data_IF_466222285528
#
_entry.id   IF_466222285528
#
_cell.length_a   1.000
_cell.length_b   1.000
_cell.length_c   1.000
_cell.angle_alpha   90.00
_cell.angle_beta   90.00
_cell.angle_gamma   90.00
#
_symmetry.space_group_name_H-M   'P 1'
#
loop_
_entity.id
_entity.type
_entity.pdbx_description
1 polymer ?
#
# COMPACT_ATOMS: atom_id res chain seq x y z
N UNK A 1 -19.38 -2.97 -29.22
CA UNK A 1 -18.12 -3.18 -28.59
C UNK A 1 -17.55 -4.65 -29.71
N UNK A 2 -16.17 -4.02 -29.84
CA UNK A 2 -15.43 -5.49 -30.84
C UNK A 2 -15.02 -6.33 -29.99
N UNK A 3 -15.37 -7.52 -30.37
CA UNK A 3 -15.18 -8.92 -29.56
C UNK A 3 -13.95 -9.26 -29.78
N UNK A 4 -13.04 -9.02 -29.06
CA UNK A 4 -11.76 -9.12 -29.36
C UNK A 4 -11.79 -10.85 -29.04
N UNK A 5 -11.31 -11.82 -30.53
CA UNK A 5 -10.88 -13.23 -29.88
C UNK A 5 -10.01 -13.36 -29.15
N UNK A 6 -9.25 -13.75 -27.97
CA UNK A 6 -8.56 -13.96 -26.68
C UNK A 6 -8.74 -14.95 -26.57
N UNK A 7 -7.98 -15.78 -26.71
CA UNK A 7 -6.99 -17.51 -26.05
C UNK A 7 -6.83 -17.12 -24.55
N UNK A 8 -8.19 -17.35 -23.64
CA UNK A 8 -7.48 -17.50 -22.18
C UNK A 8 -6.28 -18.42 -21.62
N UNK A 9 -5.50 -18.33 -20.76
CA UNK A 9 -5.38 -19.77 -19.91
C UNK A 9 -5.66 -20.47 -19.57
N UNK A 10 -5.50 -21.37 -18.89
CA UNK A 10 -6.51 -22.41 -18.03
C UNK A 10 -6.63 -21.99 -16.88
N UNK A 11 -8.18 -22.05 -16.28
CA UNK A 11 -8.55 -21.29 -14.99
C UNK A 11 -7.47 -21.64 -14.08
N UNK A 12 -6.57 -23.25 -13.78
CA UNK A 12 -5.76 -23.01 -13.24
C UNK A 12 -4.78 -21.85 -13.06
N UNK A 13 -4.29 -21.67 -14.30
CA UNK A 13 -3.22 -20.33 -14.22
C UNK A 13 -3.70 -19.07 -14.11
N UNK A 14 -4.63 -18.64 -14.30
CA UNK A 14 -5.59 -17.58 -14.06
C UNK A 14 -5.96 -17.37 -12.14
N UNK A 15 -5.79 -18.49 -11.88
CA UNK A 15 -6.63 -18.47 -10.29
C UNK A 15 -4.63 -18.69 -9.76
N UNK A 16 -3.87 -18.78 -10.31
CA UNK A 16 -2.55 -18.55 -9.63
C UNK A 16 -2.05 -17.41 -10.29
N UNK A 17 -2.24 -16.67 -11.48
CA UNK A 17 -1.98 -15.00 -11.64
C UNK A 17 -2.85 -14.38 -10.76
N UNK A 18 -3.82 -14.27 -10.38
CA UNK A 18 -4.77 -13.86 -9.47
C UNK A 18 -4.52 -13.43 -8.14
N UNK A 19 -4.02 -15.03 -7.76
CA UNK A 19 -3.74 -14.71 -6.43
C UNK A 19 -2.51 -14.50 -5.89
N UNK A 20 -0.98 -13.94 -6.84
CA UNK A 20 0.42 -13.72 -6.89
C UNK A 20 -0.41 -12.12 -7.01
N UNK A 21 -1.15 -11.57 -7.85
CA UNK A 21 -1.38 -10.23 -8.00
C UNK A 21 -2.54 -8.81 -6.77
N UNK A 22 -3.14 -10.29 -6.31
CA UNK A 22 -3.56 -10.17 -5.03
C UNK A 22 -2.87 -10.22 -3.50
N UNK A 23 -1.62 -10.85 -3.42
CA UNK A 23 -0.58 -10.73 -2.62
C UNK A 23 0.04 -9.98 -2.81
N UNK A 24 0.36 -9.63 -3.42
CA UNK A 24 1.76 -8.12 -4.11
C UNK A 24 0.66 -6.95 -3.74
N UNK A 25 -0.76 -6.79 -4.21
CA UNK A 25 -1.48 -5.90 -3.96
C UNK A 25 -1.97 -5.27 -2.19
N UNK A 26 -1.78 -6.96 -1.33
CA UNK A 26 -2.15 -6.64 -0.13
C UNK A 26 -0.69 -6.24 0.95
N UNK A 27 0.39 -6.88 -0.02
CA UNK A 27 1.88 -5.81 0.35
C UNK A 27 1.95 -4.17 0.51
N UNK A 28 1.54 -3.86 -1.02
CA UNK A 28 1.45 -2.50 -1.29
C UNK A 28 0.53 -1.78 -0.39
N UNK A 29 -0.68 -2.38 0.29
CA UNK A 29 -1.87 -1.69 1.17
C UNK A 29 -1.27 -1.82 2.59
N UNK A 30 -0.71 -2.87 2.71
CA UNK A 30 0.41 -3.00 4.27
C UNK A 30 1.49 -1.53 4.12
N UNK A 31 2.25 -1.72 3.42
CA UNK A 31 3.77 -0.38 3.20
C UNK A 31 2.68 0.71 3.28
N UNK A 32 1.64 0.83 2.15
CA UNK A 32 1.18 2.40 2.60
C UNK A 32 0.21 2.68 3.41
N UNK A 33 -0.27 2.01 4.65
CA UNK A 33 -0.86 2.19 5.67
C UNK A 33 0.58 2.33 6.63
N UNK A 34 1.97 1.82 6.94
CA UNK A 34 2.91 2.16 7.78
C UNK A 34 3.47 3.20 7.26
N UNK A 35 3.55 3.61 5.97
CA UNK A 35 4.05 4.86 5.56
C UNK A 35 3.00 6.17 6.05
N UNK A 36 1.73 5.54 5.99
CA UNK A 36 0.63 7.08 6.57
C UNK A 36 1.01 7.34 8.19
N UNK A 37 0.91 6.02 8.91
CA UNK A 37 0.99 6.34 10.15
C UNK A 37 2.61 6.71 10.29
N UNK A 38 3.09 6.67 9.61
CA UNK A 38 4.78 7.52 10.30
C UNK A 38 5.24 8.66 9.47
N UNK A 39 4.16 8.97 8.94
CA UNK A 39 3.90 10.38 8.10
C UNK A 39 2.91 11.45 9.50
N UNK A 40 2.06 10.72 10.36
CA UNK A 40 0.85 11.30 11.31
C UNK A 40 2.02 11.46 12.24
N UNK A 41 3.01 10.04 12.76
CA UNK A 41 3.82 10.54 13.80
C UNK A 41 4.71 11.79 13.69
N UNK A 42 5.27 12.09 12.50
CA UNK A 42 6.15 12.85 11.91
C UNK A 42 5.43 13.97 12.11
N UNK A 43 4.60 14.41 11.68
CA UNK A 43 4.03 15.59 11.93
C UNK A 43 3.59 16.01 13.16
N UNK A 44 2.85 14.86 14.17
CA UNK A 44 2.88 14.91 15.80
C UNK A 44 4.12 15.32 16.57
N UNK A 45 5.21 14.89 16.17
CA UNK A 45 6.20 15.06 16.61
C UNK A 45 7.17 16.94 16.71
N UNK A 46 6.83 16.95 14.93
CA UNK A 46 7.29 18.81 14.72
C UNK A 46 6.17 19.35 15.37
N UNK A 47 4.99 19.34 15.54
CA UNK A 47 4.22 20.14 15.99
C UNK A 47 4.58 20.24 17.59
N UNK A 48 5.16 19.03 18.54
CA UNK A 48 5.66 19.20 19.69
C UNK A 48 6.48 20.24 20.08
N UNK A 49 7.84 19.53 19.02
CA UNK A 49 8.95 20.52 19.16
C UNK A 49 8.68 21.85 18.49
N UNK A 50 8.00 22.10 17.44
CA UNK A 50 8.11 23.74 17.08
C UNK A 50 6.95 24.75 18.57
N UNK A 51 5.85 23.94 18.50
CA UNK A 51 5.53 24.57 20.05
C UNK A 51 6.14 24.84 21.37
N UNK A 52 7.54 24.19 21.50
CA UNK A 52 8.01 23.98 22.76
C UNK A 52 7.74 23.21 23.58
N UNK A 53 6.78 22.28 23.60
CA UNK A 53 6.26 21.11 24.11
C UNK A 53 6.98 20.50 24.73
N UNK A 54 8.11 19.79 23.82
CA UNK A 54 9.10 19.04 24.22
C UNK A 54 10.16 19.88 23.53
N UNK A 55 11.03 20.12 24.36
CA UNK A 55 13.00 20.55 24.14
C UNK A 55 13.66 19.62 24.01
N UNK A 56 14.82 19.40 23.06
CA UNK A 56 15.60 18.42 22.93
C UNK A 56 16.61 19.18 23.30
N UNK A 57 17.80 18.97 24.75
CA UNK A 57 18.78 19.21 25.65
C UNK A 57 19.89 18.63 24.69
#
# INVERSE_FOLDING_TARGET
>A
MESIEKQFPKFDEQTRIAQILSDMDTEINALEKKLEKYKMIKQGMMQNLLTGRIRLI
#
